data_IF_719084142502
#
_entry.id   IF_719084142502
#
_cell.length_a   1.000
_cell.length_b   1.000
_cell.length_c   1.000
_cell.angle_alpha   90.00
_cell.angle_beta   90.00
_cell.angle_gamma   90.00
#
_symmetry.space_group_name_H-M   'P 1'
#
loop_
_entity.id
_entity.type
_entity.pdbx_description
1 polymer ?
#
# COMPACT_ATOMS: atom_id res chain seq x y z
N UNK A 1 -0.42 -10.76 -19.66
CA UNK A 1 -1.72 -9.58 -19.97
C UNK A 1 -1.96 -8.77 -19.39
N UNK A 2 -1.27 -8.45 -18.00
CA UNK A 2 -1.03 -7.15 -17.26
C UNK A 2 -0.16 -6.03 -18.15
N UNK A 3 0.51 -6.39 -18.47
CA UNK A 3 1.66 -5.80 -19.82
C UNK A 3 0.95 -5.13 -20.97
N UNK A 4 -0.43 -5.82 -21.36
CA UNK A 4 -1.09 -5.04 -22.51
C UNK A 4 -2.12 -3.81 -21.93
N UNK A 5 -2.09 -3.52 -20.45
CA UNK A 5 -2.89 -2.64 -20.37
C UNK A 5 -2.26 -1.17 -20.64
N UNK A 6 -3.43 -0.67 -21.06
CA UNK A 6 -3.32 0.86 -21.63
C UNK A 6 -3.69 1.89 -20.93
N UNK A 7 -3.04 2.93 -20.80
CA UNK A 7 -3.27 4.25 -19.33
C UNK A 7 -4.80 4.67 -19.76
N UNK A 8 -4.92 4.69 -21.29
CA UNK A 8 -6.29 5.65 -21.61
C UNK A 8 -7.43 4.64 -21.36
N UNK A 9 -7.63 3.32 -21.26
CA UNK A 9 -8.24 2.39 -21.10
C UNK A 9 -8.52 2.36 -19.53
N UNK A 10 -7.55 2.61 -18.78
CA UNK A 10 -7.91 2.50 -17.32
C UNK A 10 -8.29 4.03 -17.19
N UNK A 11 -7.92 4.93 -17.34
CA UNK A 11 -8.86 6.46 -17.39
C UNK A 11 -10.03 6.33 -17.38
N UNK A 12 -10.85 6.05 -18.54
CA UNK A 12 -11.82 5.86 -19.19
C UNK A 12 -12.57 4.63 -17.86
N UNK A 13 -11.63 3.73 -17.78
CA UNK A 13 -12.42 2.79 -16.75
C UNK A 13 -12.84 3.20 -15.66
N UNK A 14 -12.08 4.09 -15.12
CA UNK A 14 -12.12 5.35 -14.07
C UNK A 14 -13.41 6.26 -14.19
N UNK A 15 -13.37 6.80 -15.30
CA UNK A 15 -14.06 7.70 -15.66
C UNK A 15 -15.79 7.28 -15.86
N UNK A 16 -16.14 5.82 -15.85
CA UNK A 16 -17.08 5.44 -15.95
C UNK A 16 -17.60 4.38 -14.82
N UNK A 17 -16.65 4.41 -13.68
CA UNK A 17 -16.84 4.21 -12.19
C UNK A 17 -17.35 5.56 -12.02
N UNK A 18 -17.24 6.65 -12.25
CA UNK A 18 -16.96 7.51 -11.32
C UNK A 18 -15.97 7.88 -10.52
N UNK A 19 -16.24 8.88 -9.59
CA UNK A 19 -15.51 9.60 -8.74
C UNK A 19 -15.23 8.42 -7.65
N UNK A 20 -13.74 7.59 -7.38
CA UNK A 20 -13.65 6.49 -6.06
C UNK A 20 -13.13 7.28 -5.25
N UNK A 21 -12.84 7.13 -3.71
CA UNK A 21 -12.47 7.68 -2.64
C UNK A 21 -11.21 7.73 -2.31
N UNK A 22 -10.69 6.42 -2.86
CA UNK A 22 -9.30 5.77 -2.91
C UNK A 22 -8.96 4.77 -4.52
N UNK A 23 -7.55 4.91 -5.10
CA UNK A 23 -7.20 4.22 -5.96
C UNK A 23 -6.03 3.44 -5.30
N UNK A 24 -5.70 2.65 -5.63
CA UNK A 24 -4.74 1.51 -5.29
C UNK A 24 -4.09 0.99 -6.63
N UNK A 25 -2.83 0.66 -6.65
CA UNK A 25 -1.69 0.66 -7.54
C UNK A 25 -0.54 -0.64 -7.22
N UNK A 26 -0.33 -1.45 -7.74
CA UNK A 26 0.65 -1.82 -7.87
C UNK A 26 1.67 -2.45 -9.18
N UNK A 27 2.90 -2.90 -8.78
CA UNK A 27 4.06 -3.06 -10.11
C UNK A 27 3.48 -4.25 -11.32
N UNK A 28 2.18 -4.51 -10.68
CA UNK A 28 1.64 -5.80 -11.73
C UNK A 28 1.34 -5.31 -13.61
N UNK A 29 1.40 -4.06 -13.13
CA UNK A 29 0.92 -3.66 -14.61
C UNK A 29 2.41 -2.47 -15.29
N UNK A 30 1.99 -1.82 -16.71
CA UNK A 30 3.45 -0.86 -16.96
C UNK A 30 2.93 0.20 -15.98
N UNK A 31 4.55 1.11 -15.64
CA UNK A 31 5.02 2.07 -14.89
C UNK A 31 4.34 3.03 -15.44
N UNK A 32 4.03 3.60 -16.62
CA UNK A 32 3.39 4.52 -17.27
C UNK A 32 2.30 4.59 -17.08
N UNK A 33 1.25 3.74 -16.89
CA UNK A 33 0.05 3.12 -16.60
C UNK A 33 0.02 3.47 -15.00
N UNK A 34 0.55 3.06 -13.94
CA UNK A 34 0.59 3.42 -12.89
C UNK A 34 0.36 5.49 -13.37
N UNK A 35 1.61 5.78 -13.34
CA UNK A 35 2.40 7.45 -13.41
C UNK A 35 0.86 8.14 -14.33
N UNK A 36 0.38 7.80 -15.23
CA UNK A 36 -1.23 8.30 -16.15
C UNK A 36 -2.23 8.30 -15.13
N UNK A 37 -2.43 7.28 -14.08
CA UNK A 37 -3.67 7.14 -13.52
C UNK A 37 -3.87 7.20 -12.54
N UNK A 38 -2.17 7.29 -11.55
CA UNK A 38 -2.32 7.84 -10.63
C UNK A 38 -2.20 9.65 -10.67
N UNK A 39 -1.92 10.01 -11.54
CA UNK A 39 -1.88 11.77 -11.91
C UNK A 39 -3.59 12.04 -12.30
N UNK A 40 -4.26 11.63 -12.67
CA UNK A 40 -5.32 11.94 -12.83
C UNK A 40 -6.10 11.71 -11.99
N UNK A 41 -5.90 10.43 -11.36
CA UNK A 41 -6.71 10.31 -9.65
C UNK A 41 -6.35 11.53 -8.88
N UNK A 42 -4.91 11.88 -8.68
CA UNK A 42 -5.02 12.81 -7.81
C UNK A 42 -5.19 14.30 -8.39
N UNK A 43 -5.09 14.50 -9.43
CA UNK A 43 -5.89 15.70 -10.24
C UNK A 43 -7.29 15.54 -9.50
N UNK A 44 -8.08 14.51 -9.50
CA UNK A 44 -9.44 14.41 -9.06
C UNK A 44 -9.63 14.87 -7.37
N UNK A 45 -8.63 14.79 -7.04
CA UNK A 45 -8.62 14.40 -5.77
C UNK A 45 -9.28 13.41 -4.60
N UNK A 46 -8.28 11.98 -5.36
CA UNK A 46 -8.73 10.82 -5.38
C UNK A 46 -7.63 10.75 -4.66
N UNK A 47 -7.76 9.84 -3.35
CA UNK A 47 -6.33 9.59 -2.72
C UNK A 47 -5.53 8.19 -3.04
N UNK A 48 -4.36 7.97 -3.42
CA UNK A 48 -3.43 7.04 -3.88
C UNK A 48 -2.82 6.27 -3.02
N UNK A 49 -2.86 4.79 -3.04
CA UNK A 49 -1.95 3.93 -2.55
C UNK A 49 -1.47 3.34 -3.43
N UNK A 50 0.55 3.91 -3.07
CA UNK A 50 1.39 2.83 -4.26
C UNK A 50 1.43 1.39 -3.25
N UNK A 51 1.53 0.28 -3.45
CA UNK A 51 2.37 -0.96 -3.12
C UNK A 51 2.86 -1.50 -3.92
N UNK A 52 4.58 -1.46 -3.44
CA UNK A 52 5.01 -1.40 -4.64
C UNK A 52 5.54 -3.02 -4.74
N UNK A 53 4.78 -3.85 -4.76
CA UNK A 53 4.69 -4.96 -5.64
C UNK A 53 4.60 -5.25 -6.75
N UNK A 54 5.55 -6.07 -7.61
CA UNK A 54 6.72 -6.64 -7.09
C UNK A 54 7.74 -5.34 -6.36
N UNK A 55 9.02 -5.60 -5.87
CA UNK A 55 9.75 -4.61 -5.95
C UNK A 55 10.53 -4.08 -6.93
N UNK A 56 10.11 -3.10 -7.06
CA UNK A 56 10.47 -2.00 -8.24
C UNK A 56 10.68 -0.51 -7.80
N UNK A 57 11.72 0.34 -8.42
CA UNK A 57 11.79 1.88 -7.82
C UNK A 57 10.47 2.69 -8.25
N UNK A 58 9.78 3.09 -7.80
CA UNK A 58 8.95 4.02 -8.05
C UNK A 58 10.08 5.57 -9.32
N UNK A 59 8.98 5.79 -10.03
CA UNK A 59 9.37 7.27 -10.51
C UNK A 59 9.10 8.34 -9.55
N UNK A 60 9.45 9.59 -9.74
CA UNK A 60 9.61 10.49 -9.20
C UNK A 60 8.49 11.22 -9.82
N UNK A 61 7.56 10.95 -10.30
CA UNK A 61 6.25 11.49 -11.02
C UNK A 61 5.29 10.28 -10.69
N UNK A 62 5.27 8.98 -10.27
CA UNK A 62 4.66 8.14 -9.85
C UNK A 62 3.99 8.70 -8.02
N UNK A 63 5.63 8.63 -7.63
CA UNK A 63 5.63 9.27 -6.13
C UNK A 63 5.03 10.79 -6.23
N UNK A 64 5.10 11.83 -6.99
CA UNK A 64 4.53 13.06 -6.35
C UNK A 64 3.01 13.02 -6.50
N UNK A 65 2.84 12.11 -7.33
CA UNK A 65 0.68 11.39 -6.72
C UNK A 65 0.59 10.36 -6.27
N UNK A 66 1.21 9.92 -5.48
CA UNK A 66 0.95 8.66 -4.62
C UNK A 66 0.82 9.67 -2.86
N UNK A 67 -0.65 9.24 -2.22
CA UNK A 67 -0.74 9.85 -1.21
C UNK A 67 -0.10 9.00 -0.09
N UNK A 68 -0.16 7.47 0.11
CA UNK A 68 0.51 6.47 0.83
C UNK A 68 1.77 5.38 -0.28
N UNK A 69 2.60 5.33 0.49
CA UNK A 69 3.30 4.16 0.39
C UNK A 69 3.73 3.00 0.98
N UNK A 70 3.19 1.82 0.62
CA UNK A 70 3.09 0.98 1.62
C UNK A 70 3.88 -0.72 1.25
N UNK A 71 5.55 -0.93 1.13
CA UNK A 71 6.43 -1.47 0.99
C UNK A 71 6.10 -1.96 2.45
N UNK A 72 6.87 -3.78 1.83
CA UNK A 72 6.99 -4.45 3.18
C UNK A 72 8.35 -4.19 3.10
N UNK A 73 9.35 -4.67 4.27
CA UNK A 73 10.21 -4.94 4.95
C UNK A 73 11.38 -5.22 3.54
N UNK A 74 11.19 -5.86 2.80
CA UNK A 74 12.20 -6.27 1.55
C UNK A 74 12.14 -5.57 0.43
N UNK A 75 10.85 -5.04 0.14
CA UNK A 75 10.55 -3.80 -0.90
C UNK A 75 10.78 -2.70 -0.54
N UNK A 76 10.97 -2.24 0.87
CA UNK A 76 11.49 -1.04 1.69
C UNK A 76 13.12 -1.47 1.11
N UNK A 77 13.60 -2.18 1.55
CA UNK A 77 15.28 -2.39 1.30
C UNK A 77 15.62 -2.41 -0.28
N UNK A 78 14.78 -2.87 -1.04
CA UNK A 78 15.40 -2.76 -2.11
C UNK A 78 15.20 -1.69 -2.90
N UNK A 79 14.27 -0.69 -2.63
CA UNK A 79 13.72 0.36 -3.18
C UNK A 79 14.76 1.65 -2.51
N UNK A 80 14.82 1.39 -1.27
CA UNK A 80 15.73 2.71 -0.80
C UNK A 80 17.38 2.43 -0.44
N UNK A 81 17.42 0.82 -0.69
CA UNK A 81 18.86 0.20 -0.44
C UNK A 81 19.34 0.49 0.34
N UNK A 82 18.71 0.71 1.68
CA UNK A 82 19.67 0.14 3.14
C UNK A 82 18.47 -0.24 4.23
N UNK A 83 19.40 -1.42 4.91
CA UNK A 83 18.59 -1.76 5.97
C UNK A 83 17.05 -1.44 6.57
N UNK A 84 16.05 -2.06 6.47
CA UNK A 84 15.06 -1.17 7.39
C UNK A 84 15.40 -0.98 8.87
N UNK A 85 15.10 0.26 9.12
CA UNK A 85 15.33 0.60 10.87
C UNK A 85 14.88 1.85 11.03
N UNK A 86 14.22 2.51 12.32
CA UNK A 86 13.41 3.42 12.24
C UNK A 86 13.80 4.62 11.77
N UNK A 87 15.07 5.08 11.60
CA UNK A 87 16.04 6.23 11.47
C UNK A 87 16.42 5.90 9.29
N UNK A 88 16.31 4.86 9.18
CA UNK A 88 16.34 5.01 7.63
C UNK A 88 15.33 5.18 6.82
N UNK A 89 14.17 4.70 7.73
CA UNK A 89 12.14 5.11 7.58
C UNK A 89 12.27 6.50 7.33
N UNK A 90 12.61 7.22 8.55
CA UNK A 90 12.06 8.41 8.73
C UNK A 90 13.16 9.06 7.38
N UNK A 91 14.43 9.02 7.09
CA UNK A 91 14.78 9.62 5.83
C UNK A 91 14.23 9.31 4.46
N UNK A 92 13.92 7.85 4.32
CA UNK A 92 12.92 7.66 3.34
C UNK A 92 11.70 8.43 3.22
N UNK A 93 11.07 8.42 4.30
CA UNK A 93 9.93 9.48 3.86
C UNK A 93 9.97 10.75 3.88
N UNK A 94 10.90 11.24 4.18
CA UNK A 94 10.87 12.68 4.20
C UNK A 94 11.88 12.48 2.76
N UNK A 95 12.79 12.26 2.20
CA UNK A 95 12.92 12.30 0.69
C UNK A 95 11.72 11.89 -0.13
N UNK A 96 10.90 11.10 -0.17
CA UNK A 96 9.67 10.73 -0.89
C UNK A 96 8.72 12.23 -0.62
N UNK A 97 8.83 12.41 0.55
CA UNK A 97 7.60 13.65 0.46
C UNK A 97 5.99 13.09 0.81
N UNK A 98 6.02 11.83 1.03
CA UNK A 98 4.65 11.19 0.81
C UNK A 98 4.21 10.19 2.20
N UNK A 99 3.45 9.93 2.53
CA UNK A 99 3.27 9.55 3.68
C UNK A 99 3.33 7.62 3.55
N UNK A 100 4.21 7.11 4.27
CA UNK A 100 4.98 5.48 4.05
C UNK A 100 4.44 4.93 5.57
N UNK A 101 3.98 3.68 4.95
CA UNK A 101 3.69 2.63 6.17
C UNK A 101 4.40 1.18 5.59
N UNK A 102 5.38 0.96 6.45
CA UNK A 102 6.06 -0.46 6.21
C UNK A 102 5.44 -1.60 6.96
N UNK A 103 5.24 -2.80 6.25
CA UNK A 103 4.15 -3.50 6.73
C UNK A 103 5.49 -4.71 7.45
N UNK A 104 5.96 -4.99 8.78
CA UNK A 104 6.76 -6.35 9.20
C UNK A 104 6.66 -7.53 9.51
N UNK A 105 5.27 -8.15 8.75
CA UNK A 105 5.07 -9.22 9.01
C UNK A 105 4.51 -9.09 10.31
N UNK A 106 4.77 -10.43 10.87
CA UNK A 106 4.69 -10.81 12.65
C UNK A 106 4.56 -10.10 13.28
N UNK A 107 5.26 -8.97 13.23
CA UNK A 107 5.64 -7.70 13.76
C UNK A 107 5.18 -6.64 13.91
N UNK A 108 3.82 -6.49 12.57
CA UNK A 108 3.39 -5.65 12.70
C UNK A 108 3.71 -4.24 11.34
N UNK A 109 2.98 -3.30 11.83
CA UNK A 109 3.94 -1.84 10.87
C UNK A 109 4.48 -0.93 11.42
N UNK A 110 5.18 -0.41 10.71
CA UNK A 110 5.74 1.17 11.14
C UNK A 110 5.21 2.24 10.53
N UNK A 111 5.01 3.22 11.09
CA UNK A 111 4.50 4.49 10.08
C UNK A 111 4.63 5.67 10.85
N UNK A 112 4.83 6.65 10.15
CA UNK A 112 5.47 8.06 10.69
C UNK A 112 4.18 9.09 11.34
N UNK A 113 3.86 9.15 12.53
CA UNK A 113 3.47 10.46 12.74
C UNK A 113 4.28 11.12 13.92
N UNK A 114 3.67 12.80 13.63
CA UNK A 114 3.99 13.90 14.39
C UNK A 114 5.82 13.55 14.00
N UNK A 115 6.28 13.49 13.04
CA UNK A 115 7.91 13.35 12.58
C UNK A 115 9.07 12.53 13.61
N UNK A 116 7.34 11.14 13.80
CA UNK A 116 8.67 10.12 14.65
C UNK A 116 8.30 8.82 14.01
N UNK A 117 9.15 7.89 14.33
CA UNK A 117 8.18 6.38 13.81
C UNK A 117 7.69 6.11 14.83
N UNK A 118 6.59 5.10 14.53
CA UNK A 118 5.85 4.39 15.14
C UNK A 118 5.27 3.20 15.04
N UNK A 119 5.76 2.14 15.81
CA UNK A 119 4.91 0.83 15.43
C UNK A 119 4.22 -0.15 16.43
N UNK A 120 2.92 -0.17 15.19
CA UNK A 120 1.94 -0.87 15.35
C UNK A 120 2.09 -2.41 15.43
N UNK A 121 1.74 -3.43 16.75
CA UNK A 121 2.38 -4.22 16.80
C UNK A 121 0.49 -5.16 16.20
N UNK A 122 0.89 -6.20 15.91
CA UNK A 122 -0.35 -6.92 15.33
C UNK A 122 -0.20 -8.32 16.61
N UNK A 123 -1.51 -9.32 16.74
CA UNK A 123 -1.55 -9.86 17.32
C UNK A 123 -0.47 -11.68 16.91
N UNK A 124 -0.12 -12.16 17.49
CA UNK A 124 0.69 -13.26 17.58
C UNK A 124 -0.46 -14.52 16.80
N UNK A 125 -0.18 -15.02 15.65
CA UNK A 125 -0.76 -16.13 15.53
C UNK A 125 -0.24 -17.19 14.80
N UNK A 126 -0.57 -18.20 14.99
CA UNK A 126 -0.04 -19.42 13.70
C UNK A 126 -0.74 -19.13 12.45
N UNK A 127 0.56 -18.83 11.45
CA UNK A 127 0.36 -18.84 10.22
C UNK A 127 0.27 -20.11 9.83
N UNK A 128 -0.95 -20.20 9.32
CA UNK A 128 -1.25 -21.76 7.97
C UNK A 128 -0.50 -20.76 6.52
N UNK A 129 -0.95 -20.06 5.62
CA UNK A 129 -0.48 -19.46 4.59
C UNK A 129 -0.21 -18.09 4.88
N UNK A 130 0.74 -17.84 4.62
CA UNK A 130 1.03 -16.02 4.44
C UNK A 130 0.84 -14.86 2.75
N UNK A 131 0.84 -16.22 2.01
CA UNK A 131 0.15 -15.67 0.60
C UNK A 131 -0.50 -14.68 0.74
N UNK A 132 -0.88 -13.18 0.37
CA UNK A 132 -2.16 -12.58 0.20
C UNK A 132 -2.30 -11.57 1.25
N UNK A 133 -0.96 -11.60 2.77
CA UNK A 133 -1.24 -11.01 3.26
C UNK A 133 -1.22 -9.28 3.74
N UNK A 134 -0.34 -9.29 2.63
CA UNK A 134 -0.22 -7.74 2.56
C UNK A 134 -1.03 -7.64 1.20
N UNK A 135 -1.91 -8.13 0.44
CA UNK A 135 -3.12 -7.20 0.00
C UNK A 135 -4.38 -7.29 0.83
N UNK A 136 -4.56 -8.07 2.11
CA UNK A 136 -5.33 -7.90 2.65
C UNK A 136 -4.93 -7.02 3.20
N UNK A 137 -3.70 -6.80 3.82
CA UNK A 137 -3.33 -5.39 4.56
C UNK A 137 -3.75 -4.25 3.78
N UNK A 138 -3.48 -3.90 2.77
CA UNK A 138 -3.61 -2.44 1.66
C UNK A 138 -5.24 -2.59 1.65
N UNK A 139 -5.77 -3.53 1.08
CA UNK A 139 -7.32 -3.69 0.90
C UNK A 139 -8.29 -3.14 1.80
N UNK A 140 -7.57 -3.64 3.59
CA UNK A 140 -7.94 -3.10 4.25
C UNK A 140 -7.78 -1.19 5.15
N UNK A 141 -6.76 -1.26 4.39
CA UNK A 141 -5.75 0.12 4.80
C UNK A 141 -6.96 0.96 3.99
N UNK A 142 -7.11 0.87 2.65
CA UNK A 142 -8.06 1.63 1.71
C UNK A 142 -9.56 1.74 2.15
N UNK A 143 -9.79 0.81 2.44
CA UNK A 143 -11.67 0.61 2.83
C UNK A 143 -11.67 1.90 4.16
N UNK A 144 -10.20 1.07 5.16
CA UNK A 144 -10.12 2.54 6.08
C UNK A 144 -10.63 4.00 6.15
N UNK A 145 -9.53 4.10 4.81
CA UNK A 145 -9.49 5.59 4.12
C UNK A 145 -10.38 6.16 3.63
N UNK A 146 -11.33 5.43 2.55
CA UNK A 146 -12.83 5.66 2.03
C UNK A 146 -13.43 5.56 3.01
N UNK A 147 -13.74 5.44 3.81
CA UNK A 147 -14.54 5.27 5.38
C UNK A 147 -14.36 6.63 5.87
N UNK A 148 -13.17 7.52 5.46
CA UNK A 148 -12.53 8.58 6.61
C UNK A 148 -12.21 8.30 8.11
N UNK A 149 -12.22 6.63 8.20
CA UNK A 149 -11.41 6.39 9.62
C UNK A 149 -10.10 7.45 10.04
N UNK A 150 -9.71 7.45 11.40
CA UNK A 150 -8.42 8.13 11.96
C UNK A 150 -7.21 6.92 11.23
N UNK A 151 -5.98 7.51 10.75
CA UNK A 151 -4.56 6.68 10.30
C UNK A 151 -4.64 5.41 11.21
N UNK A 152 -4.86 5.69 12.78
CA UNK A 152 -4.29 4.36 13.42
C UNK A 152 -5.57 3.63 13.38
N UNK A 153 -6.66 3.91 13.45
CA UNK A 153 -7.90 2.85 12.80
C UNK A 153 -7.58 2.63 11.62
N UNK A 154 -7.62 2.57 10.65
CA UNK A 154 -7.12 2.15 8.93
C UNK A 154 -6.00 1.56 9.34
N UNK A 155 -4.93 1.70 9.99
CA UNK A 155 -3.84 0.73 10.11
C UNK A 155 -4.30 -0.43 11.37
N UNK A 156 -4.87 -0.73 12.18
CA UNK A 156 -5.51 -1.27 13.59
C UNK A 156 -6.23 -2.47 12.46
N UNK A 157 -7.17 -1.77 11.61
CA UNK A 157 -8.47 -2.42 10.55
C UNK A 157 -7.50 -3.28 9.77
N UNK A 158 -6.37 -3.31 9.23
CA UNK A 158 -5.49 -3.54 7.79
C UNK A 158 -4.59 -4.72 8.13
N UNK A 159 -4.23 -4.40 9.60
CA UNK A 159 -3.04 -5.35 10.44
C UNK A 159 -4.36 -6.45 11.06
N UNK A 160 -5.39 -6.36 11.45
CA UNK A 160 -5.82 -7.09 11.91
C UNK A 160 -6.49 -8.40 10.83
N UNK A 161 -6.58 -7.38 9.67
CA UNK A 161 -7.40 -8.00 8.43
C UNK A 161 -6.23 -8.94 7.51
N UNK A 162 -5.12 -8.84 7.63
CA UNK A 162 -4.17 -9.03 7.61
C UNK A 162 -3.71 -10.46 8.29
N UNK A 163 -3.81 -10.42 9.73
CA UNK A 163 -3.59 -11.44 10.86
C UNK A 163 -4.92 -12.63 10.41
N UNK A 164 -5.93 -12.45 10.20
CA UNK A 164 -6.91 -13.10 9.89
C UNK A 164 -6.78 -13.56 8.56
N UNK A 165 -6.06 -13.53 7.71
CA UNK A 165 -5.88 -13.96 6.74
C UNK A 165 -5.20 -14.96 6.50
N UNK A 166 -3.66 -14.64 6.86
CA UNK A 166 -2.63 -15.73 7.42
C UNK A 166 -3.10 -17.22 8.09
N UNK A 167 -4.34 -16.98 8.62
CA UNK A 167 -5.35 -18.57 9.42
C UNK A 167 -5.44 -19.41 8.59
N UNK A 168 -5.50 -18.77 7.46
CA UNK A 168 -6.59 -19.50 6.35
C UNK A 168 -6.01 -20.00 4.96
N UNK A 169 -6.18 -21.10 4.86
CA UNK A 169 -5.23 -21.71 3.29
C UNK A 169 -5.59 -20.38 1.91
N UNK A 170 -5.07 -20.15 1.40
CA UNK A 170 -5.07 -19.41 0.30
C UNK A 170 -5.40 -17.96 0.35
N UNK A 171 -5.36 -17.06 -0.91
CA UNK A 171 -5.93 -15.57 -1.04
C UNK A 171 -7.09 -15.54 -0.64
N UNK A 172 -7.59 -15.63 -1.96
CA UNK A 172 -9.32 -14.63 -2.36
C UNK A 172 -10.07 -15.99 -0.84
N UNK A 173 -10.12 -17.20 -0.67
CA UNK A 173 -10.84 -18.14 0.70
C UNK A 173 -10.48 -17.84 1.64
N UNK A 174 -9.45 -17.30 2.21
CA UNK A 174 -9.12 -16.38 3.17
C UNK A 174 -9.48 -14.99 4.13
N UNK A 175 -9.82 -14.46 2.77
CA UNK A 175 -10.93 -13.07 3.09
C UNK A 175 -12.81 -13.11 3.20
N UNK A 176 -12.85 -14.64 3.04
CA UNK A 176 -14.52 -14.66 3.14
C UNK A 176 -14.76 -15.11 5.05
N UNK A 177 -15.36 -14.29 5.29
CA UNK A 177 -15.82 -13.89 6.93
C UNK A 177 -16.11 -15.60 7.28
#
# INVERSE_FOLDING_TARGET
ANNLLDSSLAIESLEKIGKPDVLVGQFEIPMNVNEEVFSYAYKNGVKTILNPAPANKPTDILLEHTSWFIPNEVEFEEIYGEVFNEDNLLLFANDLKTNVVVTLGEKGCAYIKNNSVKIMKTDSVKAIDTTGAGDAFVGAFSFGLASKLEIEECLKLALQKATDSVTKKGTQSSYKN
#
